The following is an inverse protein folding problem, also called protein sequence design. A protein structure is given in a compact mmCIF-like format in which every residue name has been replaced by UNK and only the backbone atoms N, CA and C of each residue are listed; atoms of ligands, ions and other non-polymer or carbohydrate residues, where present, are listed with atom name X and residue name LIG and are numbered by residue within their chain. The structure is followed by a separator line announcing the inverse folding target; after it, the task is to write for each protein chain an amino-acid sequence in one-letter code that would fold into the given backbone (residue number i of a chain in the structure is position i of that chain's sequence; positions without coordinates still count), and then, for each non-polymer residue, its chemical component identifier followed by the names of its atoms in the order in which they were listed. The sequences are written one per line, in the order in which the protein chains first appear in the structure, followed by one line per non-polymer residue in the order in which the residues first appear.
data_IF_758904334721
#
_entry.id   IF_758904334721
#
_cell.length_a   1.000
_cell.length_b   1.000
_cell.length_c   1.000
_cell.angle_alpha   90.00
_cell.angle_beta   90.00
_cell.angle_gamma   90.00
#
_symmetry.space_group_name_H-M   'P 1'
#
loop_
_entity.id
_entity.type
_entity.pdbx_description
1 polymer ?
#
# COMPACT_ATOMS: atom_id res chain seq x y z
N UNK A 1 12.23 6.46 -1.62
CA UNK A 1 10.89 6.33 -0.97
C UNK A 1 9.84 7.51 -1.35
N UNK A 2 8.63 6.57 -1.46
CA UNK A 2 7.46 6.98 -2.11
C UNK A 2 6.70 7.47 -1.07
N UNK A 3 5.35 8.25 -1.73
CA UNK A 3 4.35 8.43 -0.44
C UNK A 3 3.42 9.06 -1.53
N UNK A 4 2.15 8.09 -1.03
CA UNK A 4 0.53 8.47 -2.10
C UNK A 4 -0.54 9.01 -1.12
N UNK A 5 -1.13 10.11 -1.16
CA UNK A 5 -2.39 9.99 -0.33
C UNK A 5 -3.60 10.10 -1.34
N UNK A 6 -4.24 9.14 -1.28
CA UNK A 6 -5.44 8.82 -2.30
C UNK A 6 -6.63 8.01 -2.02
N UNK A 7 -7.84 8.13 -2.33
CA UNK A 7 -8.89 7.11 -1.46
C UNK A 7 -9.18 7.29 -0.22
N UNK A 8 -8.71 8.07 0.86
CA UNK A 8 -8.56 8.19 2.13
C UNK A 8 -7.53 7.39 2.53
N UNK A 9 -6.57 7.43 2.13
CA UNK A 9 -5.07 6.48 2.43
C UNK A 9 -4.17 7.19 2.27
N UNK A 10 -3.15 6.68 2.94
CA UNK A 10 -1.72 7.26 3.01
C UNK A 10 -0.56 6.07 2.69
N UNK A 11 -0.55 5.80 1.66
CA UNK A 11 0.68 4.67 1.15
C UNK A 11 2.06 5.33 0.82
N UNK A 12 2.72 4.02 1.51
CA UNK A 12 3.99 4.78 1.74
C UNK A 12 4.81 3.48 1.22
N UNK A 13 5.97 3.50 0.30
CA UNK A 13 6.75 2.43 0.03
C UNK A 13 8.62 3.06 -0.03
N UNK A 14 9.50 2.37 0.36
CA UNK A 14 10.43 2.51 0.55
C UNK A 14 11.56 1.91 -0.93
N UNK A 15 12.68 2.41 -2.03
CA UNK A 15 13.38 1.83 -2.83
C UNK A 15 14.19 1.10 -2.23
N UNK A 16 14.75 0.10 -3.07
CA UNK A 16 15.41 -0.71 -2.68
C UNK A 16 15.04 -1.70 -1.50
N UNK A 17 13.62 -1.89 -1.15
CA UNK A 17 13.17 -3.08 -0.31
C UNK A 17 13.59 -4.11 -0.87
N UNK A 18 14.27 -5.50 0.07
CA UNK A 18 14.21 -7.02 0.03
C UNK A 18 13.18 -7.26 -0.72
N UNK A 19 12.64 -8.31 -1.43
CA UNK A 19 11.54 -9.05 -1.87
C UNK A 19 11.10 -9.79 -0.64
N UNK A 20 9.47 -10.08 -0.54
CA UNK A 20 8.52 -9.56 -1.38
C UNK A 20 8.45 -7.89 -1.05
N UNK A 21 8.31 -6.96 -1.86
CA UNK A 21 8.41 -5.87 -2.31
C UNK A 21 6.64 -5.80 -1.18
N UNK A 22 6.64 -4.77 -0.25
CA UNK A 22 5.32 -4.22 0.15
C UNK A 22 5.41 -2.69 0.76
N UNK A 23 4.16 -2.14 0.83
CA UNK A 23 3.63 -0.76 1.23
C UNK A 23 3.09 -0.90 2.34
N UNK A 24 3.34 0.46 3.06
CA UNK A 24 3.28 0.93 4.29
C UNK A 24 1.41 1.84 4.00
N UNK A 25 0.46 0.95 4.73
CA UNK A 25 -0.67 1.66 4.53
C UNK A 25 -1.24 2.55 6.03
N UNK A 26 -1.78 3.40 5.70
CA UNK A 26 -2.38 4.59 6.65
C UNK A 26 -3.42 4.70 6.51
N UNK A 27 -3.97 5.71 7.47
CA UNK A 27 -5.37 6.53 6.96
C UNK A 27 -5.16 7.63 7.16
N UNK A 28 -6.08 8.43 6.60
CA UNK A 28 -5.16 10.20 6.28
C UNK A 28 -5.61 10.58 7.81
N UNK A 29 -5.73 9.96 8.70
CA UNK A 29 -5.41 10.85 10.11
C UNK A 29 -4.36 10.03 10.80
N UNK A 30 -4.04 9.33 9.65
CA UNK A 30 -2.38 8.77 10.30
C UNK A 30 -2.03 7.57 11.08
N UNK A 31 -3.68 6.84 11.13
CA UNK A 31 -3.43 5.57 11.97
C UNK A 31 -2.89 4.37 11.10
N UNK A 32 -1.64 3.66 11.51
CA UNK A 32 -1.07 2.84 10.92
C UNK A 32 -2.02 1.60 10.38
N UNK A 33 -2.50 1.29 9.57
CA UNK A 33 -3.60 -0.16 9.00
C UNK A 33 -2.96 -1.51 8.99
N UNK A 34 -1.39 -1.54 8.18
CA UNK A 34 -0.48 -2.69 8.14
C UNK A 34 -0.01 -2.11 7.07
N UNK A 35 0.73 -3.89 6.42
CA UNK A 35 1.44 -4.02 5.29
C UNK A 35 0.67 -4.79 3.91
N UNK A 36 0.86 -4.51 2.90
CA UNK A 36 0.39 -4.83 1.73
C UNK A 36 1.06 -5.30 0.73
N UNK A 37 1.37 -6.47 0.59
CA UNK A 37 2.01 -7.55 -0.70
C UNK A 37 1.72 -6.98 -2.05
N UNK A 38 2.87 -6.30 -2.99
CA UNK A 38 2.50 -6.23 -4.19
C UNK A 38 2.45 -6.93 -5.03
N UNK A 39 3.29 -8.51 -4.40
CA UNK A 39 3.17 -9.46 -5.44
C UNK A 39 2.05 -10.36 -5.22
N UNK A 40 0.98 -10.33 -3.52
CA UNK A 40 0.28 -11.00 -4.28
C UNK A 40 -1.35 -10.16 -4.45
N UNK A 41 -1.05 -9.21 -4.11
CA UNK A 41 -1.87 -7.90 -4.11
C UNK A 41 -2.94 -8.23 -3.11
N UNK A 42 -2.08 -8.48 -1.78
CA UNK A 42 -2.58 -8.72 -0.53
C UNK A 42 -2.25 -8.59 0.93
N UNK A 43 -3.07 -7.92 1.51
CA UNK A 43 -2.71 -7.74 3.25
C UNK A 43 -2.04 -8.86 3.95
N UNK A 44 -0.69 -8.27 4.54
CA UNK A 44 0.16 -8.99 5.35
C UNK A 44 -0.32 -9.00 6.42
N UNK A 45 -0.69 -10.21 7.52
CA UNK A 45 -1.04 -9.93 8.76
C UNK A 45 -2.35 -10.10 9.12
N UNK A 46 -3.16 -9.68 10.13
CA UNK A 46 -3.93 -9.84 11.08
C UNK A 46 -5.19 -9.08 10.38
N UNK A 47 -5.10 -8.42 9.36
CA UNK A 47 -5.79 -7.12 8.56
C UNK A 47 -6.46 -7.65 7.24
N UNK A 48 -7.67 -6.64 6.80
CA UNK A 48 -7.74 -7.29 5.47
C UNK A 48 -7.96 -5.91 4.99
N UNK A 49 -7.50 -6.03 3.53
CA UNK A 49 -7.32 -4.69 2.75
C UNK A 49 -8.52 -4.75 2.09
N UNK A 50 -9.44 -3.98 2.64
CA UNK A 50 -10.83 -3.48 1.79
C UNK A 50 -10.85 -3.52 0.20
N UNK A 51 -11.53 -3.19 -0.38
CA UNK A 51 -11.40 -3.62 -2.01
C UNK A 51 -11.36 -2.08 -2.62
N UNK A 52 -11.92 -1.00 -2.31
CA UNK A 52 -11.49 0.06 -2.23
C UNK A 52 -9.81 0.39 -2.30
N UNK A 53 -9.33 -0.10 -1.52
CA UNK A 53 -7.65 0.16 -0.80
C UNK A 53 -7.16 -0.56 -2.07
N UNK A 54 -7.60 -1.90 -2.20
CA UNK A 54 -6.62 -2.91 -3.32
C UNK A 54 -6.71 -1.80 -4.94
N UNK A 55 -7.66 -1.39 -4.99
CA UNK A 55 -7.78 -0.63 -6.44
C UNK A 55 -7.36 0.12 -6.27
N UNK A 56 -7.37 1.51 -5.35
CA UNK A 56 -6.27 2.54 -5.02
C UNK A 56 -4.58 2.32 -5.27
N UNK A 57 -4.08 0.85 -4.74
CA UNK A 57 -3.02 0.48 -5.02
C UNK A 57 -2.75 0.05 -6.32
N UNK A 58 -3.47 -0.44 -6.64
CA UNK A 58 -3.89 -1.11 -8.56
C UNK A 58 -3.38 0.34 -9.24
N UNK A 59 -4.10 1.11 -8.78
CA UNK A 59 -3.75 2.41 -9.89
C UNK A 59 -2.52 3.25 -9.55
N UNK A 60 -2.12 3.54 -8.10
CA UNK A 60 -0.84 3.88 -7.79
C UNK A 60 0.06 3.13 -8.75
N UNK A 61 -0.13 1.73 -8.75
CA UNK A 61 1.17 0.88 -8.96
C UNK A 61 1.32 1.11 -10.48
N UNK A 62 0.03 1.18 -11.01
CA UNK A 62 -0.31 1.63 -12.78
C UNK A 62 0.82 3.18 -13.08
N UNK A 63 0.29 3.93 -12.19
CA UNK A 63 1.14 5.24 -12.55
C UNK A 63 2.47 5.13 -11.99
N UNK A 64 3.07 5.04 -11.44
CA UNK A 64 4.00 5.19 -10.41
C UNK A 64 4.77 4.40 -10.73
N UNK A 65 4.71 2.53 -11.85
CA UNK A 65 6.00 1.80 -11.64
C UNK A 65 5.77 0.87 -10.62
N UNK A 66 4.97 1.24 -9.38
CA UNK A 66 5.68 0.06 -8.49
C UNK A 66 5.83 -1.08 -8.54
#
# INVERSE_FOLDING_TARGET
MGRVRRGGYIIKWFIGDHPPRHLHVETESGKLLGRFDLETMSAIGDWQAPRKLVKTIEEIRRERHL
#
